data_IF_137085462807
#
_entry.id   IF_137085462807
#
_cell.length_a   1.000
_cell.length_b   1.000
_cell.length_c   1.000
_cell.angle_alpha   90.00
_cell.angle_beta   90.00
_cell.angle_gamma   90.00
#
_symmetry.space_group_name_H-M   'P 1'
#
loop_
_entity.id
_entity.type
_entity.pdbx_description
1 polymer ?
#
# COMPACT_ATOMS: atom_id res chain seq x y z
N UNK A 1 -27.39 -2.59 -10.04
CA UNK A 1 -26.76 -1.14 -9.96
C UNK A 1 -26.76 -0.63 -11.34
N UNK A 2 -26.88 -0.62 -12.12
CA UNK A 2 -27.41 0.03 -13.26
C UNK A 2 -28.72 0.73 -12.91
N UNK A 3 -30.21 -0.28 -12.54
CA UNK A 3 -30.95 -0.17 -12.07
C UNK A 3 -31.33 0.91 -10.61
N UNK A 4 -30.58 0.82 -10.11
CA UNK A 4 -30.27 2.32 -9.11
C UNK A 4 -29.90 3.32 -9.35
N UNK A 5 -28.63 3.53 -9.91
CA UNK A 5 -28.62 4.56 -10.80
C UNK A 5 -29.09 5.12 -11.80
N UNK A 6 -30.22 4.74 -12.35
CA UNK A 6 -31.65 4.61 -13.00
C UNK A 6 -32.49 5.16 -11.43
N UNK A 7 -32.72 5.10 -10.90
CA UNK A 7 -33.74 5.79 -9.59
C UNK A 7 -33.70 6.80 -8.86
N UNK A 8 -32.39 6.72 -8.55
CA UNK A 8 -31.29 8.01 -7.97
C UNK A 8 -29.94 8.46 -8.49
N UNK A 9 -29.91 9.03 -10.15
CA UNK A 9 -28.55 9.33 -10.66
C UNK A 9 -27.76 10.40 -10.12
N UNK A 10 -26.81 9.53 -9.47
CA UNK A 10 -25.71 10.52 -8.56
C UNK A 10 -24.80 11.79 -9.42
N UNK A 11 -24.39 12.54 -9.27
CA UNK A 11 -23.64 13.53 -10.11
C UNK A 11 -22.26 13.18 -10.28
N UNK A 12 -21.63 12.03 -9.25
CA UNK A 12 -20.89 11.28 -9.82
C UNK A 12 -20.56 9.95 -8.77
N UNK A 13 -19.91 8.88 -9.95
CA UNK A 13 -19.80 7.47 -8.86
C UNK A 13 -17.82 7.66 -8.62
N UNK A 14 -17.82 7.31 -6.86
CA UNK A 14 -16.51 7.48 -6.60
C UNK A 14 -16.05 5.46 -7.01
N UNK A 15 -15.35 5.21 -7.29
CA UNK A 15 -14.76 3.76 -7.49
C UNK A 15 -13.42 4.11 -6.42
N UNK A 16 -13.32 3.36 -4.95
CA UNK A 16 -12.33 3.09 -4.63
C UNK A 16 -11.81 2.02 -4.84
N UNK A 17 -10.54 1.82 -4.89
CA UNK A 17 -9.69 0.24 -5.55
C UNK A 17 -9.83 0.21 -7.10
N UNK A 18 -9.15 -0.95 -7.58
CA UNK A 18 -8.89 -1.53 -8.91
C UNK A 18 -9.74 -2.37 -9.06
N UNK A 19 -10.16 -3.14 -7.97
CA UNK A 19 -11.08 -5.01 -7.85
C UNK A 19 -12.12 -4.33 -8.32
N UNK A 20 -12.90 -4.14 -7.56
CA UNK A 20 -14.71 -3.39 -8.23
C UNK A 20 -14.52 -2.36 -9.42
N UNK A 21 -13.61 -2.21 -10.13
CA UNK A 21 -13.85 -1.74 -11.60
C UNK A 21 -15.07 -2.44 -12.57
N UNK A 22 -14.52 -3.90 -12.29
CA UNK A 22 -15.52 -4.30 -13.05
C UNK A 22 -16.53 -4.99 -12.58
N UNK A 23 -17.30 -4.72 -11.05
CA UNK A 23 -18.41 -4.59 -11.12
C UNK A 23 -19.25 -3.43 -10.82
N UNK A 24 -18.71 -2.52 -10.83
CA UNK A 24 -19.21 -1.03 -11.78
C UNK A 24 -19.60 -1.14 -13.17
N UNK A 25 -18.34 -1.40 -13.96
CA UNK A 25 -18.46 -1.10 -15.45
C UNK A 25 -17.89 0.31 -15.68
N UNK A 26 -18.41 0.22 -17.33
CA UNK A 26 -18.40 2.02 -17.59
C UNK A 26 -20.12 2.29 -17.34
N UNK A 27 -19.77 3.20 -16.84
CA UNK A 27 -20.93 3.87 -16.56
C UNK A 27 -21.30 4.95 -17.60
N UNK A 28 -22.15 4.70 -18.60
CA UNK A 28 -22.99 5.62 -19.38
C UNK A 28 -23.48 7.19 -19.24
N UNK A 29 -24.15 7.29 -18.16
CA UNK A 29 -24.68 7.96 -18.26
C UNK A 29 -23.93 9.19 -17.01
N UNK A 30 -23.68 8.28 -16.72
CA UNK A 30 -22.95 9.05 -14.77
C UNK A 30 -21.45 9.03 -14.87
N UNK A 31 -20.40 10.55 -14.91
CA UNK A 31 -19.40 10.41 -14.49
C UNK A 31 -18.90 9.63 -13.58
N UNK A 32 -17.66 8.68 -13.33
CA UNK A 32 -16.89 7.89 -12.81
C UNK A 32 -15.84 8.16 -12.48
N UNK A 33 -15.05 8.49 -11.60
CA UNK A 33 -13.89 8.36 -10.91
C UNK A 33 -12.92 7.06 -10.05
N UNK A 34 -12.30 6.56 -10.82
CA UNK A 34 -11.18 5.99 -10.28
C UNK A 34 -10.52 5.83 -9.21
N UNK A 35 -10.60 5.94 -8.17
CA UNK A 35 -9.27 5.90 -7.32
C UNK A 35 -8.56 4.86 -6.95
N UNK A 36 -6.91 4.90 -6.69
CA UNK A 36 -6.30 3.81 -6.33
C UNK A 36 -5.19 4.31 -5.12
N UNK A 37 -5.06 3.12 -4.52
CA UNK A 37 -4.27 3.20 -3.34
C UNK A 37 -2.89 3.04 -3.43
N UNK A 38 -2.86 2.22 -4.39
CA UNK A 38 -1.76 1.56 -4.90
C UNK A 38 -1.36 1.43 -6.44
N UNK A 39 -0.14 0.98 -6.94
CA UNK A 39 -0.17 0.61 -8.32
C UNK A 39 0.41 -0.80 -8.43
N UNK A 40 -1.08 -1.30 -8.25
CA UNK A 40 -1.74 -2.91 -7.99
C UNK A 40 -0.17 -3.75 -9.17
N UNK A 41 0.05 -3.18 -10.25
CA UNK A 41 1.37 -4.43 -11.07
C UNK A 41 2.58 -4.18 -10.06
N UNK A 42 2.98 -2.58 -9.62
CA UNK A 42 4.07 -2.27 -9.19
C UNK A 42 4.56 -3.21 -8.16
N UNK A 43 3.26 -3.27 -7.02
CA UNK A 43 3.20 -4.15 -5.69
C UNK A 43 3.55 -5.85 -6.04
N UNK A 44 2.43 -6.09 -7.22
CA UNK A 44 2.85 -7.67 -7.72
C UNK A 44 4.13 -8.12 -8.26
N UNK A 45 5.07 -7.11 -8.98
CA UNK A 45 6.14 -6.83 -9.91
C UNK A 45 7.42 -7.24 -8.57
N UNK A 46 7.29 -6.23 -7.27
CA UNK A 46 7.74 -6.68 -6.33
C UNK A 46 7.82 -7.71 -5.52
N UNK A 47 6.87 -8.19 -5.09
CA UNK A 47 6.22 -9.86 -4.56
C UNK A 47 6.76 -10.83 -5.53
N UNK A 48 6.70 -10.85 -6.89
CA UNK A 48 7.48 -11.80 -7.44
C UNK A 48 8.73 -11.66 -7.30
N UNK A 49 9.38 -10.62 -7.31
CA UNK A 49 10.99 -10.57 -7.66
C UNK A 49 11.52 -11.36 -6.08
N UNK A 50 10.68 -10.97 -5.07
CA UNK A 50 11.25 -11.52 -3.66
C UNK A 50 10.77 -13.17 -3.44
N UNK A 51 10.20 -13.81 -4.60
CA UNK A 51 10.35 -15.10 -4.17
C UNK A 51 11.13 -16.36 -4.70
N UNK A 52 11.58 -17.31 -3.80
CA UNK A 52 12.58 -17.76 -3.54
C UNK A 52 13.07 -19.33 -5.14
N UNK A 53 12.28 -20.04 -5.32
CA UNK A 53 12.27 -20.60 -6.26
C UNK A 53 11.80 -20.48 -8.41
N UNK A 54 12.70 -20.48 -8.60
CA UNK A 54 12.86 -19.77 -10.38
C UNK A 54 11.44 -20.34 -11.35
N UNK A 55 11.14 -21.48 -10.97
CA UNK A 55 9.82 -22.17 -11.27
C UNK A 55 8.63 -20.72 -11.04
N UNK A 56 8.29 -20.82 -9.99
CA UNK A 56 7.47 -20.21 -9.04
C UNK A 56 7.67 -18.79 -10.04
N UNK A 57 8.72 -17.83 -10.14
CA UNK A 57 9.28 -16.13 -10.83
C UNK A 57 8.64 -16.74 -11.96
N UNK A 58 9.03 -17.63 -12.97
CA UNK A 58 8.23 -17.94 -14.01
C UNK A 58 6.76 -17.61 -14.28
N UNK A 59 6.18 -18.19 -13.56
CA UNK A 59 4.77 -18.32 -13.72
C UNK A 59 4.12 -17.30 -13.41
N UNK A 60 4.68 -16.81 -11.88
CA UNK A 60 3.78 -15.11 -11.64
C UNK A 60 4.43 -13.86 -12.24
N UNK A 61 5.43 -14.05 -13.06
CA UNK A 61 5.38 -13.06 -14.05
C UNK A 61 4.76 -13.01 -15.14
N UNK A 62 4.13 -14.23 -15.53
CA UNK A 62 3.18 -14.10 -16.17
C UNK A 62 1.71 -13.09 -16.10
N UNK A 63 1.26 -14.09 -14.30
CA UNK A 63 0.15 -13.67 -13.90
C UNK A 63 0.57 -11.66 -13.69
N UNK A 64 1.94 -11.09 -13.31
CA UNK A 64 1.99 -9.63 -12.81
C UNK A 64 1.81 -9.19 -14.51
N UNK A 65 2.45 -9.74 -15.87
CA UNK A 65 1.98 -9.22 -16.70
C UNK A 65 0.45 -9.31 -17.18
N UNK A 66 -0.10 -10.18 -17.57
CA UNK A 66 -1.99 -10.25 -16.74
C UNK A 66 -2.57 -8.87 -16.08
N UNK A 67 -2.24 -8.62 -14.79
CA UNK A 67 -2.33 -7.99 -13.95
C UNK A 67 -1.89 -6.43 -14.50
N UNK A 68 -0.65 -6.28 -14.91
CA UNK A 68 -0.48 -5.04 -15.85
C UNK A 68 -1.53 -4.47 -17.18
N UNK A 69 -2.00 -5.43 -17.94
CA UNK A 69 -3.40 -5.47 -18.76
C UNK A 69 -4.68 -5.12 -18.26
N UNK A 70 -4.77 -5.92 -17.31
CA UNK A 70 -6.10 -5.25 -16.71
C UNK A 70 -5.88 -3.97 -15.71
N UNK A 71 -5.18 -3.67 -15.38
CA UNK A 71 -4.98 -2.95 -14.41
C UNK A 71 -5.09 -1.73 -15.86
N UNK A 72 -4.47 -1.39 -16.32
CA UNK A 72 -4.33 -0.79 -18.11
C UNK A 72 -5.64 -0.71 -18.56
N UNK A 73 -6.28 -1.84 -18.73
CA UNK A 73 -8.04 -1.78 -19.49
C UNK A 73 -8.70 -0.63 -18.31
N UNK A 74 -9.03 -0.99 -17.08
CA UNK A 74 -9.95 -0.69 -16.31
C UNK A 74 -9.26 0.82 -16.13
N UNK A 75 -8.17 1.44 -16.32
CA UNK A 75 -7.58 2.42 -15.51
C UNK A 75 -7.99 3.64 -16.86
N UNK A 76 -7.68 2.71 -18.12
CA UNK A 76 -8.28 3.34 -19.21
C UNK A 76 -9.83 3.26 -19.36
N UNK A 77 -10.70 3.11 -18.66
CA UNK A 77 -12.29 2.95 -18.90
C UNK A 77 -13.12 4.18 -18.23
N UNK A 78 -12.06 4.76 -17.81
CA UNK A 78 -12.30 6.08 -16.76
C UNK A 78 -11.67 7.27 -17.48
N UNK A 79 -12.65 8.40 -17.60
CA UNK A 79 -11.87 9.97 -17.66
C UNK A 79 -11.37 10.56 -17.06
N UNK A 80 -11.08 9.68 -15.02
CA UNK A 80 -10.24 10.53 -14.23
C UNK A 80 -9.78 9.51 -13.24
N UNK A 81 -8.76 9.79 -12.81
CA UNK A 81 -8.26 8.87 -11.29
C UNK A 81 -7.50 9.20 -10.74
N UNK A 82 -7.63 8.88 -9.05
CA UNK A 82 -7.14 9.73 -7.97
C UNK A 82 -5.86 8.75 -7.61
N UNK A 83 -4.84 8.87 -7.51
CA UNK A 83 -3.48 8.30 -6.76
C UNK A 83 -3.45 9.13 -5.42
N UNK A 84 -2.72 8.27 -4.77
CA UNK A 84 -2.39 8.66 -3.22
C UNK A 84 -1.10 9.18 -3.05
N UNK A 85 -0.12 9.28 -4.22
CA UNK A 85 0.94 10.25 -3.89
C UNK A 85 1.88 10.34 -5.72
N UNK A 86 2.63 11.48 -6.19
CA UNK A 86 2.95 11.38 -7.28
C UNK A 86 3.88 11.08 -7.64
N UNK A 87 4.22 9.62 -7.31
CA UNK A 87 5.20 8.69 -7.82
C UNK A 87 4.03 7.71 -8.67
N UNK A 88 2.89 7.16 -7.50
CA UNK A 88 1.57 7.00 -8.74
C UNK A 88 1.21 7.20 -9.48
N UNK A 89 1.09 9.11 -9.67
CA UNK A 89 0.40 9.35 -10.55
C UNK A 89 0.52 9.27 -11.78
N UNK A 90 2.44 9.70 -11.76
CA UNK A 90 3.57 9.39 -13.38
C UNK A 90 3.10 8.18 -13.61
N UNK A 91 3.24 7.22 -12.52
CA UNK A 91 2.88 5.62 -13.37
C UNK A 91 1.72 5.80 -14.06
N UNK A 92 0.66 6.43 -13.38
CA UNK A 92 -0.47 6.03 -14.43
C UNK A 92 -0.79 7.16 -15.63
N UNK A 93 -0.02 8.71 -15.25
CA UNK A 93 0.05 9.15 -16.45
C UNK A 93 0.67 8.68 -17.90
N UNK A 94 1.79 8.06 -17.28
CA UNK A 94 2.51 7.20 -18.65
C UNK A 94 1.69 6.28 -19.03
N UNK A 95 0.73 5.59 -18.23
CA UNK A 95 0.22 4.20 -19.11
C UNK A 95 -1.51 4.75 -19.23
N UNK A 96 -2.05 6.03 -19.23
CA UNK A 96 -3.18 6.31 -19.81
C UNK A 96 -3.17 7.73 -20.54
N UNK A 97 -2.74 7.96 -21.73
CA UNK A 97 -2.60 9.23 -22.18
C UNK A 97 -3.97 9.60 -22.53
N UNK A 98 -4.12 10.98 -21.95
CA UNK A 98 -5.51 11.73 -21.58
C UNK A 98 -6.47 11.80 -20.86
N UNK A 99 -5.70 10.44 -20.12
CA UNK A 99 -6.96 10.35 -18.89
C UNK A 99 -6.50 11.70 -17.76
N UNK A 100 -7.37 12.60 -16.84
CA UNK A 100 -6.72 13.38 -15.93
C UNK A 100 -6.60 12.56 -14.70
N UNK A 101 -5.82 12.28 -13.81
CA UNK A 101 -5.08 11.91 -13.25
C UNK A 101 -4.80 12.83 -12.21
N UNK A 102 -5.73 13.12 -10.89
CA UNK A 102 -5.68 13.82 -9.62
C UNK A 102 -4.54 13.13 -8.54
N UNK A 103 -3.80 13.89 -7.46
CA UNK A 103 -2.84 13.66 -6.62
C UNK A 103 -4.07 13.92 -5.07
N UNK A 104 -4.25 12.92 -4.61
CA UNK A 104 -5.20 13.15 -3.31
C UNK A 104 -4.48 12.16 -2.39
N UNK A 105 -3.18 13.06 -1.42
CA UNK A 105 -2.69 11.96 -0.50
C UNK A 105 -3.82 11.56 0.45
N UNK A 106 -3.53 10.50 0.97
CA UNK A 106 -3.85 9.88 2.43
C UNK A 106 -3.75 10.72 3.30
N UNK A 107 -4.70 10.83 4.58
CA UNK A 107 -4.66 12.42 5.20
C UNK A 107 -5.09 11.31 6.78
N UNK A 108 -4.57 12.62 7.69
CA UNK A 108 -5.33 11.66 9.09
C UNK A 108 -5.43 12.88 9.89
N UNK A 109 -6.89 12.84 10.97
CA UNK A 109 -7.21 13.60 11.96
C UNK A 109 -5.67 14.19 12.91
N UNK A 110 -5.22 15.58 12.12
CA UNK A 110 -3.85 16.34 12.72
C UNK A 110 -4.76 16.43 14.52
N UNK A 111 -5.47 16.66 14.82
CA UNK A 111 -6.40 16.79 16.11
C UNK A 111 -6.27 15.74 16.95
N UNK A 112 -6.94 14.94 16.60
CA UNK A 112 -6.65 13.46 17.40
C UNK A 112 -5.25 12.94 17.32
N UNK A 113 -4.39 13.36 16.43
CA UNK A 113 -3.10 12.61 16.51
C UNK A 113 -1.96 13.64 16.96
N UNK A 114 -2.60 14.81 17.32
CA UNK A 114 -1.26 15.81 18.38
C UNK A 114 -0.05 15.19 19.09
N UNK A 115 0.97 15.67 19.20
CA UNK A 115 1.77 14.98 20.26
C UNK A 115 1.46 15.63 21.29
N UNK A 116 1.84 14.72 22.48
CA UNK A 116 1.48 15.66 23.40
C UNK A 116 3.16 16.94 24.08
N UNK A 117 2.54 17.59 24.79
CA UNK A 117 3.22 19.21 25.16
C UNK A 117 4.16 19.06 26.13
N UNK A 118 4.27 17.72 26.79
CA UNK A 118 5.53 17.35 27.93
C UNK A 118 5.90 15.96 26.77
N UNK A 119 7.32 16.17 26.13
CA UNK A 119 7.95 14.62 25.89
C UNK A 119 8.59 14.23 27.20
N UNK A 120 8.41 12.99 27.60
CA UNK A 120 9.88 12.53 28.23
C UNK A 120 11.03 12.40 26.98
N UNK A 121 11.78 13.42 27.17
CA UNK A 121 12.66 13.46 26.91
C UNK A 121 13.81 12.07 26.52
N UNK A 122 14.20 11.83 26.98
CA UNK A 122 14.79 10.70 27.67
C UNK A 122 14.76 9.21 27.26
N UNK A 123 13.30 9.55 26.72
CA UNK A 123 13.12 8.13 25.82
C UNK A 123 13.69 7.46 24.55
N UNK A 124 14.48 6.44 24.38
CA UNK A 124 15.28 6.52 23.03
C UNK A 124 14.50 5.25 22.15
N UNK A 125 13.47 4.81 22.65
CA UNK A 125 12.31 3.32 22.09
C UNK A 125 12.15 4.01 20.55
N UNK A 126 12.40 2.80 20.02
CA UNK A 126 12.23 2.51 18.55
C UNK A 126 10.48 1.79 18.24
N UNK A 127 9.31 2.77 17.65
CA UNK A 127 8.49 1.74 17.38
C UNK A 127 8.38 1.07 15.84
N UNK A 128 8.20 -0.15 16.12
CA UNK A 128 8.11 -0.73 14.22
C UNK A 128 5.98 -0.89 14.72
N UNK A 129 5.78 0.03 13.80
CA UNK A 129 3.78 -0.18 13.75
C UNK A 129 3.66 -0.37 12.37
N UNK A 130 2.45 -1.43 12.16
CA UNK A 130 2.23 -2.00 10.63
C UNK A 130 1.45 -3.32 10.59
N UNK A 131 0.98 -3.42 9.93
CA UNK A 131 -0.01 -4.49 8.91
C UNK A 131 1.01 -5.94 9.17
N UNK A 132 1.60 -6.53 10.48
CA UNK A 132 2.08 -7.34 9.99
C UNK A 132 2.19 -8.53 9.36
N UNK A 133 1.16 -8.93 8.95
CA UNK A 133 0.14 -10.04 8.24
C UNK A 133 0.84 -9.65 6.49
N UNK A 134 1.48 -7.89 6.15
CA UNK A 134 1.51 -8.06 4.70
C UNK A 134 3.05 -8.26 4.66
N UNK A 135 3.00 -8.64 3.61
CA UNK A 135 4.53 -9.50 3.23
C UNK A 135 5.72 -8.05 3.70
N UNK A 136 5.53 -7.38 2.87
CA UNK A 136 6.22 -6.35 2.95
C UNK A 136 6.94 -5.53 4.46
N UNK A 137 5.74 -5.61 5.62
CA UNK A 137 6.25 -4.75 6.50
C UNK A 137 6.34 -6.07 7.38
N UNK A 138 6.49 -7.34 7.11
CA UNK A 138 7.32 -8.74 8.18
C UNK A 138 8.97 -8.23 7.57
N UNK A 139 8.71 -8.47 6.07
CA UNK A 139 10.28 -8.39 5.35
C UNK A 139 11.02 -6.72 5.73
N UNK A 140 10.33 -5.95 6.54
CA UNK A 140 11.41 -4.43 6.53
C UNK A 140 11.16 -4.82 8.29
N UNK A 141 10.73 -4.91 9.37
CA UNK A 141 10.99 -5.42 10.45
C UNK A 141 12.11 -6.55 10.35
N UNK A 142 11.79 -7.52 10.31
CA UNK A 142 12.41 -8.76 9.92
C UNK A 142 14.20 -8.01 9.81
N UNK A 143 14.20 -7.43 8.77
CA UNK A 143 15.50 -6.93 7.83
C UNK A 143 15.95 -5.49 8.94
N UNK A 144 14.73 -4.85 9.73
CA UNK A 144 15.44 -3.72 10.18
C UNK A 144 16.33 -4.60 11.65
N UNK A 145 14.96 -5.59 12.26
CA UNK A 145 15.82 -6.28 13.50
C UNK A 145 17.22 -6.98 13.14
N UNK A 146 17.51 -7.83 12.17
CA UNK A 146 18.97 -8.75 12.08
C UNK A 146 19.48 -7.88 11.61
N UNK A 147 19.13 -6.58 10.62
CA UNK A 147 20.56 -6.32 9.75
C UNK A 147 20.81 -4.69 10.44
N UNK A 148 19.87 -4.47 10.80
CA UNK A 148 20.08 -2.36 11.46
C UNK A 148 20.19 -2.48 13.13
N UNK A 149 19.33 -2.96 13.44
CA UNK A 149 19.37 -2.79 15.01
C UNK A 149 20.46 -3.16 15.56
N UNK A 150 21.05 -4.24 15.30
CA UNK A 150 22.95 -4.55 16.17
C UNK A 150 23.62 -3.52 16.02
N UNK A 151 23.52 -2.68 14.89
CA UNK A 151 24.61 -1.69 14.67
C UNK A 151 24.51 -0.53 15.47
N UNK A 152 22.87 -0.47 15.85
CA UNK A 152 22.18 0.78 16.65
C UNK A 152 22.85 0.55 18.03
N UNK A 153 22.58 -0.99 18.50
CA UNK A 153 22.51 -1.28 19.43
C UNK A 153 24.35 -0.53 19.83
N UNK A 154 25.34 -0.99 19.29
CA UNK A 154 26.57 -1.20 19.79
C UNK A 154 26.93 0.59 19.83
N UNK A 155 26.32 1.37 19.40
CA UNK A 155 26.43 2.73 19.62
C UNK A 155 25.65 3.24 20.53
N UNK A 156 24.46 2.76 20.65
CA UNK A 156 23.69 3.20 21.59
C UNK A 156 22.84 2.06 22.46
N UNK A 157 23.63 0.95 23.27
CA UNK A 157 23.01 0.07 24.61
C UNK A 157 21.72 0.17 24.96
N UNK A 158 21.31 1.26 25.05
CA UNK A 158 19.89 1.70 26.22
C UNK A 158 18.41 1.70 25.09
N UNK A 159 19.03 1.57 24.05
CA UNK A 159 17.74 1.63 22.70
C UNK A 159 16.74 0.51 22.61
N UNK A 160 16.02 0.29 23.08
CA UNK A 160 14.72 -1.08 22.28
C UNK A 160 13.98 -0.54 21.02
N UNK A 161 13.27 -1.63 20.66
CA UNK A 161 12.55 -1.31 19.75
C UNK A 161 11.70 -2.27 20.75
N UNK A 162 10.47 -1.59 19.81
CA UNK A 162 9.02 -2.44 20.14
C UNK A 162 8.09 -2.59 18.50
N UNK A 163 8.05 -4.19 18.30
CA UNK A 163 7.03 -4.58 17.29
C UNK A 163 5.50 -3.93 17.67
N UNK A 164 5.08 -3.46 16.95
CA UNK A 164 3.12 -3.73 16.82
C UNK A 164 2.60 -3.73 15.88
N UNK A 165 1.60 -4.73 15.86
CA UNK A 165 1.20 -5.02 14.51
C UNK A 165 0.13 -6.56 14.51
N UNK A 166 -0.66 -6.43 13.61
CA UNK A 166 -1.35 -7.88 14.07
C UNK A 166 -1.32 -9.00 12.96
N UNK A 167 -1.46 -10.19 12.86
CA UNK A 167 -1.66 -11.28 11.90
C UNK A 167 0.16 -11.79 11.94
N UNK A 168 1.10 -11.25 12.51
CA UNK A 168 2.93 -11.63 12.42
C UNK A 168 3.04 -13.08 12.27
N UNK A 169 3.59 -13.17 11.15
CA UNK A 169 4.32 -14.37 10.94
C UNK A 169 5.00 -14.70 11.84
N UNK A 170 5.72 -15.96 12.07
CA UNK A 170 6.27 -16.33 13.26
C UNK A 170 7.61 -16.04 13.34
N UNK A 171 8.40 -15.75 12.18
CA UNK A 171 9.33 -15.29 12.61
C UNK A 171 9.57 -13.86 12.94
N UNK A 172 8.34 -13.30 13.01
CA UNK A 172 8.24 -11.63 13.24
C UNK A 172 8.13 -12.01 15.37
N UNK A 173 7.85 -12.74 15.46
CA UNK A 173 7.12 -13.26 16.48
C UNK A 173 8.52 -13.72 17.46
N UNK A 174 9.34 -14.34 16.64
CA UNK A 174 10.99 -14.62 17.19
C UNK A 174 11.66 -13.61 17.75
N UNK A 175 11.51 -12.49 17.19
CA UNK A 175 12.43 -11.14 17.19
C UNK A 175 12.37 -10.68 18.16
N UNK A 176 11.15 -10.62 19.12
CA UNK A 176 10.91 -10.62 21.06
C UNK A 176 11.87 -11.65 21.41
N UNK A 177 12.91 -12.30 20.88
CA UNK A 177 13.66 -13.46 21.45
C UNK A 177 14.88 -12.69 21.68
N UNK A 178 15.54 -11.69 20.77
CA UNK A 178 16.79 -10.71 20.26
C UNK A 178 16.80 -9.62 21.38
N UNK A 179 18.02 -9.43 22.45
CA UNK A 179 17.80 -8.37 23.23
C UNK A 179 17.81 -7.21 22.45
N UNK A 180 16.45 -6.66 23.11
CA UNK A 180 16.05 -4.89 23.30
C UNK A 180 14.92 -5.30 22.44
N UNK A 181 14.35 -5.89 21.80
CA UNK A 181 13.41 -6.10 21.21
C UNK A 181 12.22 -6.81 21.88
#
# INVERSE_FOLDING_TARGET
MESELAIDPPDLVHIDMLFIAPLIGQTNSTPAILSQNNVEVQNRKRWVNNQGAWIHRTLFRIDAAKLERWEQYWLNAYKACIAVSEADAAYFRSCTPGQSVFVVPNGVDLEAFKPPTQSESDRKDIIFFGALGYPANSEAVIHFCKDIFPLIIKEKADVRVSILGAHAPEEVTELGQMAGV
#
